data_IF_830234452091
#
_entry.id   IF_830234452091
#
_cell.length_a   1.000
_cell.length_b   1.000
_cell.length_c   1.000
_cell.angle_alpha   90.00
_cell.angle_beta   90.00
_cell.angle_gamma   90.00
#
_symmetry.space_group_name_H-M   'P 1'
#
loop_
_entity.id
_entity.type
_entity.pdbx_description
1 polymer ?
#
# COMPACT_ATOMS: atom_id res chain seq x y z
N UNK A 1 8.55 -18.78 14.63
CA UNK A 1 8.07 -17.74 15.56
C UNK A 1 8.62 -16.65 14.64
N UNK A 2 9.99 -16.38 13.88
CA UNK A 2 9.91 -14.86 12.98
C UNK A 2 8.94 -14.56 12.15
N UNK A 3 8.46 -16.10 11.12
CA UNK A 3 7.71 -15.63 9.62
C UNK A 3 6.22 -15.27 10.59
N UNK A 4 5.82 -15.08 11.78
CA UNK A 4 4.96 -15.10 12.43
C UNK A 4 4.65 -13.31 12.58
N UNK A 5 5.70 -12.59 13.16
CA UNK A 5 6.27 -11.52 13.42
C UNK A 5 6.18 -10.50 11.95
N UNK A 6 7.36 -11.12 11.02
CA UNK A 6 6.95 -10.49 10.05
C UNK A 6 5.93 -10.74 8.87
N UNK A 7 5.02 -11.41 9.11
CA UNK A 7 3.64 -11.51 8.38
C UNK A 7 2.62 -10.69 9.06
N UNK A 8 2.66 -9.96 10.70
CA UNK A 8 1.87 -9.52 10.77
C UNK A 8 2.32 -8.12 10.88
N UNK A 9 3.35 -7.66 10.71
CA UNK A 9 4.18 -6.45 10.71
C UNK A 9 3.73 -6.02 9.15
N UNK A 10 4.00 -6.84 8.19
CA UNK A 10 3.65 -6.69 6.68
C UNK A 10 2.09 -6.54 5.84
N UNK A 11 1.27 -6.52 7.21
CA UNK A 11 -0.24 -6.72 6.97
C UNK A 11 -0.21 -5.30 7.70
N UNK A 12 0.10 -5.22 9.15
CA UNK A 12 -0.24 -3.87 9.72
C UNK A 12 0.09 -2.57 9.13
N UNK A 13 1.48 -2.85 8.33
CA UNK A 13 2.60 -1.53 7.79
C UNK A 13 1.49 -1.38 6.49
N UNK A 14 1.50 -1.92 5.51
CA UNK A 14 0.58 -2.25 3.98
C UNK A 14 -1.22 -1.95 4.23
N UNK A 15 -1.44 -1.82 5.21
CA UNK A 15 -2.58 -1.12 5.83
C UNK A 15 -2.90 0.55 6.24
N UNK A 16 -1.31 0.46 6.91
CA UNK A 16 -1.59 2.13 7.28
C UNK A 16 -1.02 2.62 6.22
N UNK A 17 -0.10 2.22 5.56
CA UNK A 17 1.03 3.11 4.37
C UNK A 17 0.56 2.11 3.08
N UNK A 18 -0.47 1.91 1.80
CA UNK A 18 -0.42 1.23 1.82
C UNK A 18 0.66 1.22 0.03
N UNK A 19 1.24 2.42 -0.17
CA UNK A 19 2.19 2.44 -1.45
C UNK A 19 3.29 3.70 -0.69
N UNK A 20 3.28 4.16 0.09
CA UNK A 20 4.61 5.16 0.42
C UNK A 20 5.84 4.40 0.64
N UNK A 21 6.25 3.51 1.05
CA UNK A 21 7.57 3.33 1.64
C UNK A 21 8.13 1.97 1.41
N UNK A 22 7.30 1.21 0.15
CA UNK A 22 8.07 -0.05 -0.45
C UNK A 22 8.81 0.26 -1.98
N UNK A 23 8.38 1.66 -2.32
CA UNK A 23 9.04 2.38 -3.75
C UNK A 23 7.85 2.03 -4.67
N UNK A 24 6.99 0.77 -4.41
CA UNK A 24 5.90 0.53 -5.33
C UNK A 24 5.53 1.79 -5.75
N UNK A 25 5.30 1.82 -6.89
CA UNK A 25 4.25 3.07 -7.29
C UNK A 25 2.68 2.96 -6.98
N UNK A 26 2.30 3.71 -6.76
CA UNK A 26 0.83 3.98 -6.59
C UNK A 26 0.61 3.50 -7.79
N UNK A 27 -0.62 2.34 -8.02
CA UNK A 27 -1.34 2.14 -9.42
C UNK A 27 -2.19 3.37 -9.44
N UNK A 28 -2.15 4.41 -10.85
CA UNK A 28 -2.88 5.47 -10.71
C UNK A 28 -4.39 5.30 -10.10
N UNK A 29 -4.65 6.97 -9.38
CA UNK A 29 -5.08 7.10 -8.32
C UNK A 29 -6.63 6.40 -9.23
N UNK A 30 -7.64 6.34 -8.75
CA UNK A 30 -9.09 6.11 -9.40
C UNK A 30 -9.58 7.46 -9.64
N UNK A 31 -8.85 8.28 -8.41
CA UNK A 31 -9.32 9.68 -8.30
C UNK A 31 -8.91 10.80 -9.80
N UNK A 32 -7.83 10.28 -10.59
CA UNK A 32 -7.24 10.80 -12.06
C UNK A 32 -8.31 9.98 -12.92
N UNK A 33 -9.49 9.20 -12.58
CA UNK A 33 -10.49 8.55 -13.51
C UNK A 33 -11.42 9.80 -13.23
N UNK A 34 -11.50 10.76 -12.66
CA UNK A 34 -12.52 11.62 -12.44
C UNK A 34 -12.17 13.11 -12.68
N UNK A 35 -11.54 13.40 -13.81
CA UNK A 35 -11.74 14.60 -14.70
C UNK A 35 -12.06 14.48 -15.62
N UNK A 36 -13.13 15.02 -15.73
CA UNK A 36 -13.82 14.96 -17.48
C UNK A 36 -13.69 16.79 -17.03
N UNK A 37 -13.98 16.80 -18.77
CA UNK A 37 -14.55 16.84 -19.30
C UNK A 37 -13.97 16.34 -20.85
#
# INVERSE_FOLDING_TARGET
>A
QAQTVINIWLRQYNRIRPHHALGMRPQVPETLLQSGP
#
